data_IF_267787978396
#
_entry.id   IF_267787978396
#
_cell.length_a   1.000
_cell.length_b   1.000
_cell.length_c   1.000
_cell.angle_alpha   90.00
_cell.angle_beta   90.00
_cell.angle_gamma   90.00
#
_symmetry.space_group_name_H-M   'P 1'
#
loop_
_entity.id
_entity.type
_entity.pdbx_description
1 polymer ?
#
# COMPACT_ATOMS: atom_id res chain seq x y z
N UNK A 1 4.23 1.82 -14.93
CA UNK A 1 5.41 2.05 -15.38
C UNK A 1 5.96 3.37 -13.97
N UNK A 2 6.16 2.62 -12.69
CA UNK A 2 6.14 3.70 -11.42
C UNK A 2 7.33 2.90 -10.77
N UNK A 3 7.32 3.49 -9.30
CA UNK A 3 8.22 2.92 -8.25
C UNK A 3 7.44 3.78 -7.19
N UNK A 4 6.69 2.56 -6.69
CA UNK A 4 5.96 2.79 -5.07
C UNK A 4 6.27 2.39 -4.10
N UNK A 5 6.32 2.42 -2.81
CA UNK A 5 6.71 2.05 -1.66
C UNK A 5 6.05 2.20 -0.60
N UNK A 6 5.74 1.32 0.54
CA UNK A 6 5.70 1.47 2.13
C UNK A 6 6.56 0.88 2.97
N UNK A 7 6.62 1.59 3.74
CA UNK A 7 7.34 1.23 5.11
C UNK A 7 6.66 1.22 6.09
N UNK A 8 6.78 0.76 7.46
CA UNK A 8 6.72 0.66 9.14
C UNK A 8 7.80 0.60 9.49
N UNK A 9 8.19 1.51 10.81
CA UNK A 9 8.98 1.47 11.62
C UNK A 9 9.21 1.94 12.51
N UNK A 10 9.14 1.25 13.71
CA UNK A 10 8.82 1.62 15.06
C UNK A 10 7.27 2.30 15.21
N UNK A 11 7.05 3.26 15.43
CA UNK A 11 5.42 4.09 15.92
C UNK A 11 5.01 4.22 14.69
N UNK A 12 6.18 4.44 13.08
CA UNK A 12 5.45 5.38 11.98
C UNK A 12 5.65 4.61 10.60
N UNK A 13 4.47 4.65 10.30
CA UNK A 13 4.63 4.11 8.64
C UNK A 13 5.02 5.30 7.67
N UNK A 14 5.26 5.12 6.54
CA UNK A 14 5.68 5.87 5.24
C UNK A 14 4.93 5.44 3.99
N UNK A 15 4.91 5.99 3.04
CA UNK A 15 4.00 5.79 2.12
C UNK A 15 5.27 6.80 1.09
N UNK A 16 5.71 6.57 -0.11
CA UNK A 16 6.56 7.31 -0.84
C UNK A 16 6.14 6.76 -2.91
N UNK A 17 6.39 7.63 -3.58
CA UNK A 17 6.24 7.44 -4.87
C UNK A 17 7.05 8.35 -5.84
N UNK A 18 7.56 8.13 -7.18
CA UNK A 18 8.17 8.30 -7.89
C UNK A 18 6.99 9.37 -8.77
N UNK A 19 7.56 10.56 -9.41
CA UNK A 19 6.55 11.41 -10.19
C UNK A 19 6.28 11.31 -11.68
N UNK A 20 7.28 10.48 -12.22
CA UNK A 20 6.90 10.18 -13.66
C UNK A 20 5.67 9.47 -14.19
N UNK A 21 4.59 10.43 -15.28
CA UNK A 21 3.63 9.75 -16.18
C UNK A 21 4.33 9.98 -17.33
N UNK A 22 3.34 9.07 -18.01
CA UNK A 22 3.41 8.80 -19.89
C UNK A 22 2.39 8.32 -20.51
N UNK A 23 2.18 9.14 -21.44
CA UNK A 23 1.02 8.79 -23.05
C UNK A 23 1.91 7.73 -23.31
N UNK A 24 1.68 6.51 -23.32
CA UNK A 24 2.50 5.26 -23.84
C UNK A 24 3.85 5.36 -23.54
N UNK A 25 4.67 6.14 -24.67
CA UNK A 25 5.91 6.00 -24.41
C UNK A 25 6.59 7.31 -24.03
N UNK A 26 5.62 8.46 -24.30
CA UNK A 26 5.66 9.75 -24.32
C UNK A 26 5.56 10.12 -22.65
N UNK A 27 6.93 10.67 -22.14
CA UNK A 27 7.41 11.41 -20.93
C UNK A 27 6.22 12.82 -21.07
N UNK A 28 5.24 12.66 -19.90
CA UNK A 28 4.85 14.06 -19.09
C UNK A 28 5.51 14.01 -17.60
N UNK A 29 6.51 14.71 -17.65
CA UNK A 29 7.11 15.25 -16.78
C UNK A 29 6.50 15.95 -15.65
N UNK A 30 6.77 16.29 -14.34
CA UNK A 30 6.08 16.73 -13.27
C UNK A 30 6.23 18.53 -13.85
N UNK A 31 7.43 19.04 -14.68
CA UNK A 31 7.12 20.57 -15.18
C UNK A 31 6.05 21.06 -15.68
N UNK A 32 5.13 20.03 -16.57
CA UNK A 32 3.91 20.34 -17.71
C UNK A 32 2.67 20.04 -16.98
N UNK A 33 2.96 19.09 -15.64
CA UNK A 33 1.41 18.86 -14.88
C UNK A 33 1.96 17.95 -13.74
N UNK A 34 1.05 18.64 -12.51
CA UNK A 34 1.33 18.01 -11.06
C UNK A 34 0.88 16.74 -10.70
N UNK A 35 1.65 16.02 -11.28
CA UNK A 35 1.49 14.01 -11.13
C UNK A 35 1.52 13.92 -9.90
N UNK A 36 0.59 13.37 -8.85
CA UNK A 36 0.53 12.69 -8.14
C UNK A 36 -0.01 11.60 -7.85
N UNK A 37 0.93 10.43 -7.57
CA UNK A 37 0.51 9.03 -7.17
C UNK A 37 0.04 8.62 -6.09
N UNK A 38 0.20 9.17 -5.40
CA UNK A 38 -0.09 9.34 -3.93
C UNK A 38 -1.59 10.11 -3.37
N UNK A 39 -2.70 9.53 -3.23
CA UNK A 39 -3.93 9.87 -3.21
C UNK A 39 -4.14 9.73 -1.22
N UNK A 40 -4.31 11.34 -0.90
CA UNK A 40 -5.03 10.90 0.50
C UNK A 40 -6.44 10.51 0.74
N UNK A 41 -7.34 9.73 1.49
CA UNK A 41 -8.21 9.42 1.50
C UNK A 41 -8.68 9.13 2.53
N UNK A 42 -9.00 10.02 3.79
CA UNK A 42 -9.31 10.24 4.91
C UNK A 42 -8.22 10.29 5.91
N UNK A 43 -8.12 9.21 6.52
CA UNK A 43 -6.77 9.17 7.00
C UNK A 43 -5.37 8.11 6.50
N UNK A 44 -5.93 7.93 5.22
CA UNK A 44 -4.90 6.95 4.93
C UNK A 44 -4.57 7.58 3.42
N UNK A 45 -3.03 7.21 3.06
CA UNK A 45 -2.25 7.63 1.81
C UNK A 45 -2.38 6.46 0.85
N UNK A 46 -2.75 6.24 -0.18
CA UNK A 46 -2.97 5.24 -1.35
C UNK A 46 -2.43 5.59 -2.42
N UNK A 47 -0.81 4.68 -2.74
CA UNK A 47 -0.21 4.99 -3.88
C UNK A 47 -0.53 3.81 -5.06
N UNK A 48 -0.88 4.28 -6.22
CA UNK A 48 -1.45 3.70 -6.98
C UNK A 48 -0.30 3.30 -8.24
N UNK A 49 -0.19 1.97 -8.95
CA UNK A 49 0.77 1.51 -9.82
C UNK A 49 -0.52 1.15 -10.62
N UNK A 50 0.04 1.48 -12.19
CA UNK A 50 -0.37 0.97 -13.17
C UNK A 50 -0.69 2.03 -14.36
N UNK A 51 -1.51 2.23 -15.42
CA UNK A 51 -1.66 3.26 -16.14
C UNK A 51 -2.82 4.31 -15.33
N UNK A 52 -1.71 5.40 -15.73
CA UNK A 52 -2.05 6.73 -15.57
C UNK A 52 -3.64 7.31 -15.69
N UNK A 53 -4.41 6.22 -16.74
CA UNK A 53 -6.22 6.05 -16.99
C UNK A 53 -6.48 5.76 -15.32
N UNK A 54 -6.22 5.41 -14.79
CA UNK A 54 -6.67 5.11 -13.38
C UNK A 54 -6.75 5.49 -12.06
N UNK A 55 -5.90 6.72 -12.30
CA UNK A 55 -5.89 7.91 -10.98
C UNK A 55 -6.98 8.47 -11.36
N UNK A 56 -7.25 9.27 -11.79
CA UNK A 56 -8.76 9.99 -11.57
C UNK A 56 -9.90 9.00 -11.47
N UNK A 57 -9.80 8.02 -11.95
CA UNK A 57 -10.99 7.14 -11.68
C UNK A 57 -11.52 6.88 -10.34
N UNK A 58 -9.80 6.04 -9.51
CA UNK A 58 -9.76 5.89 -8.19
C UNK A 58 -9.58 6.91 -7.70
N UNK A 59 -9.05 7.83 -7.55
CA UNK A 59 -9.49 9.60 -6.65
C UNK A 59 -10.70 9.60 -6.43
N UNK A 60 -11.82 9.76 -7.54
CA UNK A 60 -12.93 10.01 -7.49
C UNK A 60 -13.51 9.31 -6.68
N UNK A 61 -13.96 7.44 -6.85
CA UNK A 61 -13.84 6.61 -6.02
C UNK A 61 -13.89 6.80 -4.92
N UNK A 62 -12.71 6.77 -4.87
CA UNK A 62 -12.30 6.69 -2.92
C UNK A 62 -12.42 7.72 -2.02
N UNK A 63 -12.65 8.44 -2.85
CA UNK A 63 -12.86 10.05 -1.70
C UNK A 63 -13.70 10.35 -2.09
N UNK A 64 -14.60 9.54 -2.97
CA UNK A 64 -16.73 9.74 -3.38
C UNK A 64 -17.16 9.03 -2.08
N UNK A 65 -16.41 7.55 -1.93
CA UNK A 65 -16.95 6.43 -0.92
C UNK A 65 -17.45 7.15 0.67
N UNK A 66 -16.61 8.11 1.22
CA UNK A 66 -16.74 8.65 2.40
C UNK A 66 -16.28 7.48 3.54
N UNK A 67 -17.68 7.56 4.06
CA UNK A 67 -17.46 6.05 5.14
C UNK A 67 -17.94 5.06 4.99
N UNK A 68 -18.02 4.70 3.90
CA UNK A 68 -18.00 3.59 3.08
C UNK A 68 -16.49 3.29 3.03
N UNK A 69 -15.79 4.11 3.11
CA UNK A 69 -14.19 3.47 2.34
C UNK A 69 -13.49 3.32 3.36
N UNK A 70 -13.18 2.29 4.19
CA UNK A 70 -12.78 1.95 5.64
C UNK A 70 -11.53 0.78 5.23
N UNK A 71 -10.53 1.44 5.62
CA UNK A 71 -8.87 0.98 5.15
C UNK A 71 -8.15 0.67 6.39
N UNK A 72 -8.18 0.68 7.28
CA UNK A 72 -7.49 0.59 8.81
C UNK A 72 -7.36 -0.80 8.71
N UNK A 73 -8.22 -1.54 8.53
CA UNK A 73 -7.36 -2.90 8.83
C UNK A 73 -7.72 -4.28 7.67
N UNK A 74 -6.58 -5.38 7.57
CA UNK A 74 -6.90 -6.35 6.24
C UNK A 74 -8.20 -6.12 5.49
N UNK A 75 -8.87 -6.62 6.57
CA UNK A 75 -10.33 -7.30 6.48
C UNK A 75 -10.97 -6.13 6.09
N UNK A 76 -11.14 -4.87 6.26
CA UNK A 76 -12.19 -3.40 6.37
C UNK A 76 -11.47 -3.10 4.95
N UNK A 77 -10.14 -3.23 4.25
CA UNK A 77 -9.44 -3.08 3.27
C UNK A 77 -9.72 -3.85 1.96
N UNK A 78 -10.22 -5.40 2.28
CA UNK A 78 -10.48 -6.38 1.50
C UNK A 78 -11.97 -5.90 0.88
N UNK A 79 -13.01 -5.96 2.32
CA UNK A 79 -14.35 -5.06 1.88
C UNK A 79 -14.30 -4.12 1.38
N UNK A 80 -13.85 -2.95 1.26
CA UNK A 80 -13.74 -1.76 0.21
C UNK A 80 -13.44 -1.83 -0.42
N UNK A 81 -12.23 -3.04 -1.32
CA UNK A 81 -11.67 -3.33 -2.85
C UNK A 81 -12.92 -4.34 -3.79
N UNK A 82 -13.70 -5.01 -2.33
CA UNK A 82 -14.56 -5.59 -3.10
C UNK A 82 -15.81 -4.61 -3.84
N UNK A 83 -16.30 -3.59 -2.59
CA UNK A 83 -17.34 -2.53 -3.54
C UNK A 83 -16.50 -1.39 -4.59
N UNK A 84 -15.21 -1.30 -4.54
CA UNK A 84 -14.55 -0.81 -5.59
C UNK A 84 -14.73 -1.18 -6.89
N UNK A 85 -14.37 -2.44 -6.76
CA UNK A 85 -14.37 -3.03 -8.22
C UNK A 85 -16.05 -3.44 -8.65
N UNK A 86 -17.09 -3.60 -7.76
CA UNK A 86 -18.19 -3.35 -8.40
C UNK A 86 -18.41 -2.09 -9.01
N UNK A 87 -18.25 -1.39 -8.77
CA UNK A 87 -18.18 0.55 -9.16
C UNK A 87 -17.29 0.44 -10.30
N UNK A 88 -16.24 0.11 -10.23
CA UNK A 88 -15.44 0.20 -11.59
C UNK A 88 -16.15 -0.81 -13.12
N UNK A 89 -16.57 -1.87 -12.69
CA UNK A 89 -17.87 -2.44 -13.73
C UNK A 89 -18.71 -1.73 -13.74
N UNK A 90 -19.31 -1.07 -13.27
CA UNK A 90 -21.10 -0.82 -13.50
C UNK A 90 -20.98 0.98 -13.85
N UNK A 91 -20.01 1.65 -13.26
CA UNK A 91 -20.00 2.80 -13.53
C UNK A 91 -18.96 3.77 -14.47
N UNK A 92 -17.55 2.82 -14.01
CA UNK A 92 -16.40 3.25 -14.99
C UNK A 92 -16.31 2.42 -15.90
N UNK A 93 -16.47 1.18 -16.25
CA UNK A 93 -17.38 0.02 -17.23
C UNK A 93 -15.42 -0.25 -17.42
N UNK A 94 -14.38 -0.72 -16.25
CA UNK A 94 -13.36 -1.47 -16.51
C UNK A 94 -13.77 -2.63 -16.85
N UNK A 95 -12.56 -3.21 -17.48
CA UNK A 95 -12.42 -4.56 -18.65
C UNK A 95 -11.96 -5.47 -17.37
N UNK A 96 -12.34 -6.02 -16.68
CA UNK A 96 -11.76 -7.25 -15.88
C UNK A 96 -11.60 -8.62 -16.21
N UNK A 97 -11.43 -8.24 -17.58
CA UNK A 97 -10.19 -9.74 -17.86
C UNK A 97 -8.91 -9.25 -17.96
N UNK A 98 -7.94 -9.96 -17.27
CA UNK A 98 -6.45 -10.17 -17.31
C UNK A 98 -6.31 -11.51 -17.53
N UNK A 99 -6.16 -12.57 -17.64
CA UNK A 99 -6.24 -13.97 -17.87
C UNK A 99 -7.29 -14.84 -18.32
N UNK A 100 -7.06 -15.53 -19.41
CA UNK A 100 -8.46 -16.91 -20.08
C UNK A 100 -8.35 -17.18 -18.82
N UNK A 101 -7.30 -17.76 -18.37
CA UNK A 101 -7.67 -19.22 -17.12
C UNK A 101 -7.55 -18.49 -15.80
N UNK A 102 -7.98 -16.88 -15.21
CA UNK A 102 -8.07 -16.33 -13.99
C UNK A 102 -9.30 -17.17 -13.19
N UNK A 103 -9.35 -17.47 -11.86
CA UNK A 103 -10.32 -17.76 -11.19
C UNK A 103 -11.24 -16.96 -10.92
N UNK A 104 -10.94 -15.60 -10.85
CA UNK A 104 -11.56 -14.28 -10.27
C UNK A 104 -11.47 -13.16 -11.07
N UNK A 105 -12.42 -12.07 -11.15
CA UNK A 105 -12.31 -10.89 -12.43
C UNK A 105 -11.29 -10.02 -11.63
N UNK A 106 -10.70 -9.91 -12.49
CA UNK A 106 -9.38 -8.72 -12.65
C UNK A 106 -10.06 -7.20 -12.10
N UNK A 107 -9.39 -6.59 -11.19
CA UNK A 107 -9.82 -4.93 -11.00
C UNK A 107 -8.86 -3.90 -11.80
N UNK A 108 -7.84 -5.04 -11.87
CA UNK A 108 -6.14 -3.76 -12.55
C UNK A 108 -6.02 -3.32 -12.12
N UNK A 109 -6.02 -3.24 -11.00
CA UNK A 109 -5.77 -2.39 -9.57
C UNK A 109 -4.41 -2.88 -8.75
N UNK A 110 -3.34 -2.20 -8.61
CA UNK A 110 -2.36 -2.46 -7.81
C UNK A 110 -2.09 -1.49 -7.04
N UNK A 111 -2.10 -1.18 -5.92
CA UNK A 111 -2.04 0.03 -4.86
C UNK A 111 -1.63 -0.73 -3.43
N UNK A 112 -0.81 0.47 -2.89
CA UNK A 112 -0.30 0.05 -1.61
C UNK A 112 -1.19 1.46 -0.80
N UNK A 113 -1.28 1.20 0.44
CA UNK A 113 -2.24 2.09 1.48
C UNK A 113 -0.96 2.09 2.82
N UNK A 114 -0.85 3.24 3.10
CA UNK A 114 -0.66 3.60 4.46
C UNK A 114 -1.39 4.24 5.66
N UNK A 115 -1.64 4.25 6.77
CA UNK A 115 -2.44 4.94 7.72
C UNK A 115 -2.40 3.85 8.79
N UNK A 116 -2.78 4.72 9.72
CA UNK A 116 -2.25 4.74 11.67
C UNK A 116 -2.31 3.12 11.43
N UNK A 117 -3.59 2.28 11.26
CA UNK A 117 -3.53 0.82 11.18
C UNK A 117 -2.72 -0.03 10.65
N UNK A 118 -1.70 0.48 9.80
CA UNK A 118 -0.62 -0.30 9.30
C UNK A 118 -0.51 0.20 7.63
N UNK A 119 0.61 -0.77 7.06
CA UNK A 119 0.80 -0.81 5.51
C UNK A 119 0.28 -2.23 4.84
N UNK A 120 -0.93 -1.68 4.02
CA UNK A 120 -1.29 -2.74 3.23
C UNK A 120 -0.74 -2.66 1.87
N UNK A 121 -1.30 -4.15 1.05
CA UNK A 121 -1.08 -4.16 -0.41
C UNK A 121 -2.15 -4.60 -0.94
N UNK A 122 -3.27 -3.94 -1.85
CA UNK A 122 -4.02 -4.43 -2.71
C UNK A 122 -3.70 -4.56 -4.10
N UNK A 123 -3.71 -5.99 -4.96
CA UNK A 123 -3.49 -6.28 -6.13
C UNK A 123 -4.76 -6.78 -6.96
N UNK A 124 -4.60 -6.92 -7.82
CA UNK A 124 -5.25 -7.09 -9.37
C UNK A 124 -6.61 -7.99 -8.91
N UNK A 125 -6.61 -8.80 -8.08
CA UNK A 125 -7.31 -10.10 -7.94
C UNK A 125 -8.23 -9.65 -6.61
N UNK A 126 -7.74 -8.66 -6.04
CA UNK A 126 -8.51 -7.94 -4.90
C UNK A 126 -7.24 -8.84 -3.50
N UNK A 127 -6.32 -9.70 -3.60
CA UNK A 127 -5.53 -10.08 -2.55
C UNK A 127 -5.44 -9.06 -1.75
N UNK A 128 -5.35 -9.11 -0.27
CA UNK A 128 -5.16 -7.70 0.27
C UNK A 128 -3.82 -8.21 1.50
N UNK A 129 -2.59 -7.66 1.67
CA UNK A 129 -1.57 -8.41 2.22
C UNK A 129 -1.45 -7.06 3.31
N UNK A 130 -1.33 -7.67 4.04
CA UNK A 130 -0.57 -6.64 5.29
C UNK A 130 0.85 -7.25 5.70
N UNK A 131 1.70 -5.75 5.69
CA UNK A 131 3.39 -5.64 5.74
C UNK A 131 3.69 -5.52 6.87
N UNK A 132 4.59 -6.43 7.51
CA UNK A 132 5.30 -6.25 8.96
C UNK A 132 6.70 -4.80 8.79
N UNK A 133 6.85 -4.58 7.86
CA UNK A 133 8.37 -3.66 7.49
C UNK A 133 8.38 -2.95 6.55
N UNK A 134 8.37 -3.43 4.89
CA UNK A 134 8.56 -2.87 3.95
C UNK A 134 8.00 -3.53 2.45
N UNK A 135 7.46 -3.20 1.52
CA UNK A 135 6.92 -3.52 0.34
C UNK A 135 7.24 -2.13 -0.83
N UNK A 136 7.40 -2.97 -2.22
CA UNK A 136 7.56 -2.00 -3.44
C UNK A 136 6.02 -2.42 -4.14
N UNK A 137 5.83 -1.71 -4.92
CA UNK A 137 5.10 -1.77 -6.93
C UNK A 137 5.44 -1.10 -7.54
N UNK A 138 5.39 -1.19 -8.68
CA UNK A 138 5.50 -1.25 -9.91
C UNK A 138 6.84 -1.46 -10.49
N UNK A 139 7.44 -1.04 -11.44
CA UNK A 139 8.18 -1.59 -12.49
C UNK A 139 9.81 -1.50 -11.87
N UNK A 140 9.71 -0.23 -11.16
CA UNK A 140 11.18 -0.13 -10.53
C UNK A 140 11.09 -1.06 -9.14
N UNK A 141 10.26 -1.29 -8.81
CA UNK A 141 9.87 -1.59 -7.53
C UNK A 141 11.29 -3.33 -6.86
N UNK A 142 11.97 -3.88 -7.37
CA UNK A 142 13.20 -4.95 -7.23
C UNK A 142 14.07 -3.88 -6.96
N UNK A 143 14.42 -2.53 -7.54
CA UNK A 143 15.86 -2.13 -6.89
C UNK A 143 15.36 -1.46 -5.58
N UNK A 144 14.04 -0.90 -5.79
CA UNK A 144 12.96 -0.29 -4.25
C UNK A 144 13.36 -1.28 -3.13
N UNK A 145 13.19 -2.26 -3.39
CA UNK A 145 13.20 -3.54 -2.16
C UNK A 145 14.57 -3.79 -2.11
N UNK A 146 15.92 -4.01 -2.79
CA UNK A 146 16.98 -3.93 -2.47
C UNK A 146 17.71 -2.99 -1.64
N UNK A 147 17.15 -1.81 -1.71
CA UNK A 147 17.85 -0.58 -1.44
C UNK A 147 17.43 -0.31 -0.04
N UNK A 148 15.91 -0.73 -0.06
CA UNK A 148 15.34 -0.90 1.52
C UNK A 148 15.58 -2.10 2.33
N UNK A 149 15.98 -3.30 2.16
CA UNK A 149 16.47 -3.71 2.72
C UNK A 149 17.66 -3.94 3.23
N UNK A 150 18.88 -2.76 2.30
CA UNK A 150 20.54 -2.77 2.93
C UNK A 150 20.48 -1.83 3.91
N UNK A 151 18.99 -1.00 4.24
CA UNK A 151 19.18 0.06 4.84
C UNK A 151 18.15 0.12 6.66
N UNK A 152 17.30 -1.14 6.00
CA UNK A 152 16.06 -0.99 7.21
C UNK A 152 16.49 -1.11 9.01
N UNK A 153 17.69 -1.82 9.00
CA UNK A 153 17.82 -1.97 10.29
C UNK A 153 18.65 -1.42 10.70
N UNK A 154 19.40 0.01 9.90
CA UNK A 154 19.98 0.93 10.50
C UNK A 154 19.28 2.50 11.67
N UNK A 155 20.06 2.45 12.74
CA UNK A 155 18.62 2.99 13.80
C UNK A 155 18.66 4.31 13.65
N UNK A 156 19.47 4.79 12.95
CA UNK A 156 19.20 6.60 12.70
C UNK A 156 18.24 6.89 11.08
N UNK A 157 17.79 5.43 11.13
CA UNK A 157 16.38 6.18 9.89
C UNK A 157 15.27 6.06 9.92
N UNK A 158 14.63 6.53 9.80
CA UNK A 158 13.08 6.39 10.13
C UNK A 158 12.45 6.02 8.95
N UNK A 159 10.95 5.65 9.29
CA UNK A 159 10.07 5.29 8.00
C UNK A 159 10.23 5.80 6.72
N UNK A 160 10.25 7.27 6.90
CA UNK A 160 9.86 7.99 5.60
C UNK A 160 11.38 8.23 4.70
N UNK A 161 12.88 8.36 5.80
CA UNK A 161 14.05 8.06 5.17
C UNK A 161 14.03 6.83 4.36
N UNK A 162 13.85 5.93 4.98
CA UNK A 162 14.01 4.54 4.19
C UNK A 162 12.64 4.11 2.83
N UNK A 163 11.75 4.69 2.94
CA UNK A 163 10.88 4.79 2.11
C UNK A 163 11.64 5.68 0.68
N UNK A 164 12.16 6.91 1.09
CA UNK A 164 12.68 7.96 0.33
C UNK A 164 13.88 6.65 -0.54
N UNK A 165 14.61 6.40 0.12
CA UNK A 165 15.84 5.51 -0.75
C UNK A 165 15.51 4.50 -1.36
N UNK A 166 14.15 3.71 -0.90
CA UNK A 166 13.90 2.73 -2.05
C UNK A 166 13.08 3.26 -3.16
N UNK A 167 12.58 4.37 -3.14
CA UNK A 167 12.08 5.46 -4.73
C UNK A 167 13.18 5.89 -5.35
N UNK A 168 14.24 6.05 -5.00
CA UNK A 168 15.42 7.03 -5.17
C UNK A 168 16.56 5.59 -6.16
N UNK A 169 16.22 4.51 -5.50
CA UNK A 169 16.46 3.42 -6.29
C UNK A 169 16.41 3.51 -7.28
N UNK A 170 14.71 2.97 -7.34
CA UNK A 170 13.89 3.12 -8.75
C UNK A 170 14.19 4.41 -9.65
N UNK A 171 14.11 5.45 -8.74
CA UNK A 171 14.52 6.25 -10.14
C UNK A 171 15.75 6.18 -10.60
N UNK A 172 16.64 5.93 -10.19
CA UNK A 172 18.22 5.70 -10.64
C UNK A 172 18.51 4.34 -11.47
N UNK A 173 17.48 3.97 -11.81
CA UNK A 173 17.87 2.33 -12.72
C UNK A 173 16.52 2.36 -13.62
N UNK A 174 15.54 2.43 -13.10
CA UNK A 174 13.76 2.42 -14.04
C UNK A 174 14.07 3.26 -14.92
N UNK A 175 13.80 3.11 -16.01
CA UNK A 175 13.34 4.38 -16.95
C UNK A 175 12.14 4.83 -16.89
N UNK A 176 11.55 4.26 -15.96
CA UNK A 176 9.90 4.31 -15.87
C UNK A 176 10.19 4.69 -14.47
N UNK A 177 10.54 5.59 -13.72
CA UNK A 177 10.75 6.07 -12.83
C UNK A 177 11.01 7.38 -12.49
N UNK A 178 11.11 8.70 -12.01
CA UNK A 178 11.53 9.69 -12.45
C UNK A 178 10.82 10.79 -10.88
N UNK A 179 11.78 11.53 -10.69
CA UNK A 179 11.49 12.75 -9.34
C UNK A 179 10.90 13.58 -9.96
N UNK A 180 10.25 14.47 -9.00
CA UNK A 180 10.48 14.40 -7.71
C UNK A 180 9.72 13.03 -7.04
N UNK A 181 10.34 13.25 -5.43
CA UNK A 181 9.83 11.85 -4.52
C UNK A 181 8.93 12.31 -4.30
N UNK A 182 7.33 12.18 -3.80
CA UNK A 182 6.64 12.72 -2.92
C UNK A 182 6.76 11.23 -1.74
N UNK A 183 6.82 11.43 -0.89
CA UNK A 183 6.45 11.07 0.63
C UNK A 183 5.64 11.05 1.82
N UNK A 184 4.94 10.48 2.52
CA UNK A 184 3.80 10.70 3.60
C UNK A 184 4.63 10.04 4.47
N UNK A 185 4.25 10.47 6.01
CA UNK A 185 4.41 9.71 7.32
C UNK A 185 3.35 9.68 8.09
N UNK A 186 3.01 8.96 8.49
CA UNK A 186 1.72 8.61 9.49
C UNK A 186 1.90 7.68 10.89
N UNK A 187 1.70 8.26 12.13
CA UNK A 187 1.95 7.75 13.09
C UNK A 187 0.71 6.36 13.27
N UNK A 188 1.31 5.36 13.62
CA UNK A 188 0.70 4.18 14.05
C UNK A 188 -0.04 4.60 15.39
N UNK A 189 -1.41 4.04 15.21
CA UNK A 189 -2.95 3.40 16.45
C UNK A 189 -1.42 2.40 17.40
N UNK A 190 -1.18 2.95 18.77
CA UNK A 190 -1.22 1.20 19.79
C UNK A 190 -1.68 0.60 19.21
N UNK A 191 -1.38 -1.13 19.00
CA UNK A 191 -2.19 -1.59 19.20
C UNK A 191 -2.54 -1.66 20.53
N UNK A 192 -4.04 -1.97 21.00
CA UNK A 192 -4.32 -2.72 21.85
C UNK A 192 -3.06 -3.72 22.47
N UNK A 193 -2.67 -3.55 23.66
CA UNK A 193 -1.73 -4.79 24.07
C UNK A 193 -2.32 -6.24 24.14
N UNK A 194 -2.30 -6.91 23.42
CA UNK A 194 -3.04 -8.69 24.15
C UNK A 194 -1.98 -8.71 24.98
N UNK A 195 -2.74 -8.94 25.95
CA UNK A 195 -2.06 -9.19 27.40
C UNK A 195 -1.56 -10.62 27.27
N UNK A 196 -0.36 -10.90 27.23
CA UNK A 196 -0.28 -12.30 27.61
C UNK A 196 -0.66 -13.11 28.40
N UNK A 197 -1.55 -14.11 27.87
CA UNK A 197 -2.61 -15.40 28.89
C UNK A 197 -1.32 -15.91 29.87
N UNK A 198 -1.40 -15.93 30.75
CA UNK A 198 -0.70 -16.52 32.36
C UNK A 198 -0.87 -18.12 31.98
N UNK A 199 0.27 -18.71 31.58
CA UNK A 199 -0.24 -20.21 31.45
C UNK A 199 -0.92 -20.24 32.88
N UNK A 200 -1.78 -20.82 32.63
CA UNK A 200 -2.98 -21.44 33.57
C UNK A 200 -2.16 -22.38 34.90
N UNK A 201 -2.61 -22.19 36.27
CA UNK A 201 -1.92 -22.30 37.00
C UNK A 201 -2.67 -24.47 37.24
N UNK A 202 -1.41 -25.19 37.60
CA UNK A 202 -2.09 -26.36 37.46
C UNK A 202 -2.63 -26.76 39.02
N UNK A 203 -4.20 -26.66 39.33
CA UNK A 203 -4.79 -26.90 40.61
C UNK A 203 -4.23 -28.29 40.76
N UNK A 204 -3.83 -28.94 41.44
CA UNK A 204 -3.37 -29.98 41.95
C UNK A 204 -5.00 -30.24 43.03
N UNK A 205 -5.58 -31.51 42.69
CA UNK A 205 -6.99 -32.17 43.63
C UNK A 205 -6.02 -32.54 44.77
N UNK A 206 -6.14 -32.40 45.53
CA UNK A 206 -5.46 -33.35 46.65
C UNK A 206 -7.39 -33.25 47.43
N UNK A 207 -7.92 -34.86 46.79
CA UNK A 207 -8.97 -35.18 47.95
C UNK A 207 -8.47 -36.47 48.55
N UNK A 208 -8.47 -36.36 49.79
CA UNK A 208 -8.34 -37.23 50.31
C UNK A 208 -9.98 -38.40 50.87
N UNK A 209 -9.73 -39.76 50.40
CA UNK A 209 -10.66 -40.59 51.16
C UNK A 209 -10.12 -41.84 51.84
N UNK A 210 -10.40 -41.79 52.80
CA UNK A 210 -10.41 -43.26 53.89
C UNK A 210 -8.93 -44.06 54.17
#
# INVERSE_FOLDING_TARGET
MTTCVVVRKGDEVAIAADALVTFGDTRLSRAYERNQKVIPVGESFVALAGTTAHFPVMRALLTGMGDECRLMTRDDVFRTFLKVHEKLKNEYFINTKEDEDDPYESSQIVCLIANPGGIFGVYSYREVFSFDRFWGIGSGRNYALGAMHAVYDRPEMGAGDIARIGVDAGIEFDKSSAGPIDVHTVKILAAPHETPQQPGGAETNKDGAA
#
